data_IF_877705953166
#
_entry.id   IF_877705953166
#
_cell.length_a   1.000
_cell.length_b   1.000
_cell.length_c   1.000
_cell.angle_alpha   90.00
_cell.angle_beta   90.00
_cell.angle_gamma   90.00
#
_symmetry.space_group_name_H-M   'P 1'
#
loop_
_entity.id
_entity.type
_entity.pdbx_description
1 polymer ?
#
# COMPACT_ATOMS: atom_id res chain seq x y z
N UNK A 1 9.56 -15.04 -4.63
CA UNK A 1 11.14 -14.77 -4.39
C UNK A 1 10.85 -13.79 -5.65
N UNK A 2 11.30 -12.49 -5.47
CA UNK A 2 10.81 -11.16 -6.25
C UNK A 2 12.08 -10.05 -5.93
N UNK A 3 11.95 -9.26 -6.85
CA UNK A 3 12.86 -8.10 -6.73
C UNK A 3 12.30 -6.35 -7.25
N UNK A 4 12.89 -5.60 -6.61
CA UNK A 4 12.57 -4.20 -7.30
C UNK A 4 13.44 -3.41 -7.92
N UNK A 5 13.37 -3.11 -9.20
CA UNK A 5 14.25 -2.01 -9.83
C UNK A 5 13.68 -0.58 -9.80
N UNK A 6 14.26 0.77 -9.34
CA UNK A 6 13.88 2.13 -9.15
C UNK A 6 15.14 2.74 -10.08
N UNK A 7 14.70 3.30 -10.94
CA UNK A 7 15.86 4.54 -11.61
C UNK A 7 15.47 6.27 -11.07
N UNK A 8 16.54 6.37 -10.47
CA UNK A 8 16.53 7.97 -9.48
C UNK A 8 16.74 8.80 -10.61
N UNK A 9 16.08 10.06 -10.79
CA UNK A 9 15.83 11.25 -11.44
C UNK A 9 15.55 12.75 -9.93
N UNK A 10 16.90 13.04 -9.73
CA UNK A 10 16.33 14.46 -9.04
C UNK A 10 15.98 15.27 -10.18
N UNK A 11 14.91 16.07 -9.91
CA UNK A 11 14.80 17.08 -10.69
C UNK A 11 14.91 18.36 -9.90
N UNK A 12 14.81 18.57 -8.62
CA UNK A 12 15.85 19.94 -7.91
C UNK A 12 16.05 19.51 -6.71
N UNK A 13 16.51 20.03 -5.52
CA UNK A 13 16.74 19.56 -4.23
C UNK A 13 15.41 19.31 -3.52
N UNK A 14 14.61 19.63 -4.01
CA UNK A 14 13.69 19.59 -3.21
C UNK A 14 12.47 18.52 -3.48
N UNK A 15 12.67 17.86 -4.40
CA UNK A 15 11.80 17.29 -5.46
C UNK A 15 12.62 15.96 -5.94
N UNK A 16 12.37 14.56 -5.29
CA UNK A 16 13.00 13.19 -5.89
C UNK A 16 12.15 12.97 -6.65
N UNK A 17 12.13 12.05 -7.69
CA UNK A 17 11.19 10.95 -8.13
C UNK A 17 12.05 9.83 -8.77
N UNK A 18 11.46 8.43 -8.88
CA UNK A 18 12.22 7.48 -9.16
C UNK A 18 11.05 6.48 -9.75
N UNK A 19 11.15 5.95 -10.85
CA UNK A 19 10.80 5.44 -11.63
C UNK A 19 10.75 3.80 -11.94
N UNK A 20 9.88 2.84 -11.84
CA UNK A 20 10.86 1.29 -11.63
C UNK A 20 9.36 0.05 -12.00
N UNK A 21 9.51 -1.00 -10.89
CA UNK A 21 8.79 -2.08 -11.37
C UNK A 21 8.72 -3.18 -10.15
N UNK A 22 8.21 -3.47 -9.50
CA UNK A 22 8.33 -4.23 -8.55
C UNK A 22 8.10 -5.38 -9.35
N UNK A 23 8.29 -6.81 -9.34
CA UNK A 23 8.48 -8.47 -9.42
C UNK A 23 8.11 -8.86 -8.59
N UNK A 24 7.43 -9.91 -8.34
CA UNK A 24 7.14 -10.64 -6.99
C UNK A 24 5.99 -12.01 -7.33
N UNK A 25 6.70 -13.10 -6.70
CA UNK A 25 5.95 -14.11 -6.71
C UNK A 25 5.41 -14.43 -5.21
N UNK A 26 3.60 -14.67 -5.77
CA UNK A 26 3.07 -14.64 -5.20
C UNK A 26 2.21 -15.91 -4.81
N UNK A 27 1.83 -16.60 -3.81
CA UNK A 27 0.75 -17.70 -4.18
C UNK A 27 -0.44 -17.43 -5.07
N UNK A 28 -0.77 -16.75 -5.80
CA UNK A 28 -1.69 -16.31 -6.84
C UNK A 28 -1.04 -16.42 -8.08
N UNK A 29 0.08 -16.29 -8.26
CA UNK A 29 1.47 -16.51 -9.25
C UNK A 29 2.29 -15.28 -9.27
N UNK A 30 2.75 -14.79 -10.60
CA UNK A 30 3.50 -13.75 -10.22
C UNK A 30 2.88 -12.41 -10.69
N UNK A 31 3.68 -10.97 -10.02
CA UNK A 31 3.09 -10.00 -9.77
C UNK A 31 4.04 -9.05 -10.28
N UNK A 32 3.38 -7.90 -11.21
CA UNK A 32 4.23 -6.98 -11.94
C UNK A 32 3.58 -5.97 -11.27
N UNK A 33 4.40 -5.24 -10.37
CA UNK A 33 3.74 -3.85 -10.00
C UNK A 33 4.32 -2.45 -10.66
N UNK A 34 4.19 -1.62 -11.51
CA UNK A 34 4.91 -0.37 -12.47
C UNK A 34 5.10 0.48 -10.88
N UNK A 35 6.11 1.27 -10.87
CA UNK A 35 6.28 1.55 -9.53
C UNK A 35 6.64 2.94 -9.59
N UNK A 36 5.87 4.23 -9.21
CA UNK A 36 6.34 5.55 -9.10
C UNK A 36 6.65 6.13 -7.79
N UNK A 37 7.85 6.45 -7.54
CA UNK A 37 8.21 7.69 -6.17
C UNK A 37 8.53 8.65 -6.05
N UNK A 38 7.36 9.01 -5.16
CA UNK A 38 7.76 10.48 -5.32
C UNK A 38 8.20 11.47 -4.22
N UNK A 39 8.87 12.54 -3.57
CA UNK A 39 9.42 12.75 -2.21
C UNK A 39 9.88 14.33 -2.56
N UNK A 40 8.62 14.93 -2.25
CA UNK A 40 9.34 16.35 -1.88
C UNK A 40 8.05 17.19 -1.80
N UNK A 41 8.70 18.47 -2.53
CA UNK A 41 7.14 19.82 -2.25
C UNK A 41 6.67 20.11 -3.54
N UNK A 42 5.78 20.46 -3.25
CA UNK A 42 5.26 20.43 -4.60
C UNK A 42 4.90 21.68 -4.98
N UNK A 43 4.08 22.55 -3.92
CA UNK A 43 3.87 23.83 -4.00
C UNK A 43 3.36 24.84 -2.46
N UNK A 44 4.14 25.73 -2.02
CA UNK A 44 4.25 26.41 -0.88
C UNK A 44 4.40 25.56 0.68
N UNK A 45 3.82 25.04 1.26
CA UNK A 45 4.18 24.31 2.18
C UNK A 45 3.24 22.88 2.00
N UNK A 46 2.80 22.66 0.67
CA UNK A 46 2.45 21.10 0.20
C UNK A 46 3.49 20.57 -0.16
N UNK A 47 3.23 19.40 0.26
CA UNK A 47 4.46 17.93 -0.14
C UNK A 47 3.34 16.40 -0.03
N UNK A 48 4.55 15.72 -1.28
CA UNK A 48 3.85 14.65 -1.70
C UNK A 48 5.10 13.58 -1.71
N UNK A 49 4.71 12.16 -0.85
CA UNK A 49 5.21 11.32 -0.29
C UNK A 49 4.34 9.93 -0.80
N UNK A 50 5.41 9.19 -1.40
CA UNK A 50 4.98 7.82 -1.95
C UNK A 50 5.32 7.02 -2.88
N UNK A 51 4.99 5.37 -2.95
CA UNK A 51 5.41 5.07 -4.02
C UNK A 51 4.21 3.93 -4.41
N UNK A 52 3.92 4.62 -5.40
CA UNK A 52 3.03 4.49 -6.39
C UNK A 52 3.00 3.60 -6.85
N UNK A 53 1.55 2.10 -6.90
CA UNK A 53 0.21 2.59 -6.60
C UNK A 53 -0.17 2.18 -5.15
N UNK A 54 1.17 1.72 -4.41
CA UNK A 54 0.81 0.94 -2.98
C UNK A 54 0.87 2.09 -1.76
N UNK A 55 1.30 3.23 -2.09
CA UNK A 55 1.17 4.00 -0.76
C UNK A 55 1.42 5.33 -1.40
N UNK A 56 0.12 6.33 -0.93
CA UNK A 56 1.03 7.96 -1.13
C UNK A 56 0.11 8.69 -0.01
N UNK A 57 0.53 9.78 0.29
CA UNK A 57 0.35 10.57 1.20
C UNK A 57 0.45 12.04 0.21
N UNK A 58 -0.36 13.42 0.29
CA UNK A 58 -0.60 14.25 -0.07
C UNK A 58 -0.96 15.23 1.35
N UNK A 59 0.07 16.43 1.61
CA UNK A 59 -0.59 16.72 3.12
C UNK A 59 0.34 18.37 2.92
N UNK A 60 -0.15 19.08 3.91
CA UNK A 60 0.22 20.19 3.84
C UNK A 60 1.00 20.30 5.48
N UNK A 61 2.09 20.94 5.17
CA UNK A 61 3.41 21.16 6.29
C UNK A 61 2.63 22.17 6.96
N UNK A 62 1.95 22.74 8.35
CA UNK A 62 2.09 24.20 8.54
C UNK A 62 3.37 24.16 8.91
N UNK A 63 3.89 23.81 9.84
CA UNK A 63 5.32 24.10 10.25
C UNK A 63 6.03 22.64 10.62
N UNK A 64 7.36 22.87 11.67
CA UNK A 64 7.94 21.22 11.60
C UNK A 64 7.48 20.48 13.23
N UNK A 65 5.88 21.25 13.46
CA UNK A 65 5.28 20.61 14.24
C UNK A 65 3.99 19.65 13.74
N UNK A 66 3.37 20.24 12.75
CA UNK A 66 2.48 19.98 12.44
C UNK A 66 2.25 19.91 11.17
N UNK A 67 1.96 18.77 10.51
CA UNK A 67 1.59 18.74 9.09
C UNK A 67 -0.30 17.50 9.43
N UNK A 68 -0.79 17.50 8.07
CA UNK A 68 -2.14 16.85 7.94
C UNK A 68 -2.26 16.54 6.43
N UNK A 69 -3.35 16.17 5.92
CA UNK A 69 -3.49 15.65 4.69
C UNK A 69 -4.47 14.45 4.36
N UNK A 70 -4.15 13.86 3.77
CA UNK A 70 -4.87 12.82 2.57
C UNK A 70 -3.58 11.41 2.46
N UNK A 71 -3.99 10.43 2.59
CA UNK A 71 -3.02 9.24 2.36
C UNK A 71 -3.78 8.45 2.10
N UNK A 72 -3.39 7.32 1.05
CA UNK A 72 -4.01 6.14 0.47
C UNK A 72 -2.77 5.10 0.68
N UNK A 73 -3.51 3.53 1.14
CA UNK A 73 -2.41 2.56 1.23
C UNK A 73 -3.01 1.33 0.21
N UNK A 74 -2.33 0.81 -0.91
CA UNK A 74 -2.65 -0.43 -1.71
C UNK A 74 -2.13 -1.61 -1.33
N UNK A 75 -2.97 -2.59 -1.15
CA UNK A 75 -2.11 -3.88 -0.61
C UNK A 75 -2.92 -5.01 -1.53
N UNK A 76 -1.89 -6.01 -1.94
CA UNK A 76 -2.47 -6.94 -2.21
C UNK A 76 -1.35 -8.29 -2.12
N UNK A 77 -1.63 -9.44 -1.04
CA UNK A 77 -0.88 -9.98 -0.16
C UNK A 77 -1.63 -11.61 -0.43
N UNK A 78 -0.94 -12.55 -0.35
CA UNK A 78 -1.38 -13.82 -0.56
C UNK A 78 -0.77 -14.96 0.77
N UNK A 79 -1.52 -15.68 1.47
CA UNK A 79 -1.01 -16.58 2.42
C UNK A 79 -1.68 -17.55 2.32
N UNK A 80 -0.45 -18.93 2.28
CA UNK A 80 -0.89 -19.89 2.43
C UNK A 80 -1.42 -20.48 3.97
N UNK A 81 -2.74 -21.44 3.58
CA UNK A 81 -3.24 -22.35 4.45
C UNK A 81 -3.54 -23.52 4.40
N UNK A 82 -2.14 -23.91 5.20
CA UNK A 82 -2.54 -25.43 5.77
C UNK A 82 -3.45 -25.99 6.47
N UNK A 83 -4.59 -26.53 6.48
CA UNK A 83 -4.95 -27.02 6.77
C UNK A 83 -5.28 -29.02 6.57
N UNK A 84 -5.24 -29.91 7.16
CA UNK A 84 -5.35 -31.17 6.88
C UNK A 84 -6.91 -32.04 6.32
N UNK A 85 -8.07 -30.84 6.63
CA UNK A 85 -9.31 -31.19 6.03
C UNK A 85 -8.83 -30.20 5.05
N UNK A 86 -8.53 -29.49 4.21
CA UNK A 86 -9.48 -28.24 3.47
C UNK A 86 -7.92 -28.51 2.21
N UNK A 87 -6.87 -29.20 2.46
CA UNK A 87 -5.98 -29.23 1.15
C UNK A 87 -4.83 -28.16 1.45
N UNK A 88 -4.54 -28.05 0.05
CA UNK A 88 -3.74 -27.00 -0.08
C UNK A 88 -4.19 -25.75 -0.87
N UNK A 89 -4.63 -24.57 0.37
CA UNK A 89 -5.08 -23.55 -0.36
C UNK A 89 -4.33 -22.38 -0.14
N UNK A 90 -4.76 -20.97 -0.88
CA UNK A 90 -4.32 -19.88 -0.17
C UNK A 90 -5.15 -18.79 -0.07
N UNK A 91 -5.02 -17.70 0.83
CA UNK A 91 -5.97 -16.61 0.54
C UNK A 91 -5.26 -15.24 0.45
N UNK A 92 -6.25 -14.98 -0.67
CA UNK A 92 -5.74 -13.62 -1.16
C UNK A 92 -6.31 -12.50 -0.57
N UNK A 93 -5.70 -11.67 0.05
CA UNK A 93 -6.45 -10.26 0.62
C UNK A 93 -5.73 -9.11 -0.40
N UNK A 94 -6.44 -8.42 -0.61
CA UNK A 94 -6.88 -7.23 -1.08
C UNK A 94 -7.26 -6.07 -0.64
N UNK A 95 -6.55 -5.23 -0.26
CA UNK A 95 -6.86 -4.23 0.88
C UNK A 95 -6.58 -2.33 -0.10
N UNK A 96 -7.89 -2.33 -0.14
CA UNK A 96 -7.54 -0.25 -0.42
C UNK A 96 -7.98 0.61 0.59
N UNK A 97 -7.15 1.32 1.31
CA UNK A 97 -7.48 2.11 2.35
C UNK A 97 -6.96 3.93 1.94
N UNK A 98 -7.90 4.86 2.49
CA UNK A 98 -7.80 6.06 2.21
C UNK A 98 -8.33 6.46 3.19
N UNK A 99 -7.68 7.66 4.08
CA UNK A 99 -7.98 8.37 5.34
C UNK A 99 -7.41 9.64 4.91
N UNK A 100 -7.91 10.76 6.08
CA UNK A 100 -7.22 12.03 6.50
C UNK A 100 -6.39 11.62 7.58
N UNK A 101 -5.37 12.53 7.68
CA UNK A 101 -4.34 12.50 8.69
C UNK A 101 -3.93 13.60 9.17
N UNK A 102 -3.76 13.63 10.46
CA UNK A 102 -3.47 14.50 11.47
C UNK A 102 -1.91 13.86 12.15
N UNK A 103 -1.11 14.56 11.94
CA UNK A 103 0.14 13.94 12.59
C UNK A 103 0.70 15.80 13.56
N UNK A 104 1.16 15.54 14.67
CA UNK A 104 1.67 16.61 15.95
C UNK A 104 3.07 15.86 16.55
N UNK A 105 4.07 17.09 16.63
CA UNK A 105 5.14 16.69 17.54
C UNK A 105 4.82 16.65 18.79
N UNK A 106 5.20 15.52 19.58
CA UNK A 106 4.62 15.43 21.05
C UNK A 106 6.14 16.04 22.16
N UNK A 107 6.97 15.17 21.59
CA UNK A 107 8.61 15.61 21.93
C UNK A 107 9.33 15.54 20.68
N UNK A 108 10.60 16.06 20.91
CA UNK A 108 11.58 15.91 20.14
C UNK A 108 11.49 15.65 18.67
N UNK A 109 11.61 14.21 18.50
CA UNK A 109 11.73 13.50 17.54
C UNK A 109 10.47 12.44 17.68
N UNK A 110 9.38 12.68 18.53
CA UNK A 110 8.22 12.09 19.10
C UNK A 110 6.86 12.56 18.78
N UNK A 111 6.31 11.64 17.56
CA UNK A 111 4.82 12.43 16.77
C UNK A 111 3.97 11.76 17.23
N UNK A 112 2.92 12.23 17.96
CA UNK A 112 1.27 11.31 17.61
C UNK A 112 0.49 11.46 16.34
N UNK A 113 0.68 10.52 15.55
CA UNK A 113 -0.12 10.62 14.46
C UNK A 113 -2.07 10.02 14.02
N UNK A 114 -3.03 10.83 14.31
CA UNK A 114 -4.20 10.05 14.16
C UNK A 114 -4.52 10.05 12.51
N UNK A 115 -5.54 8.90 12.51
CA UNK A 115 -6.45 8.99 11.09
C UNK A 115 -7.44 8.35 11.10
N UNK A 116 -8.28 9.20 10.48
CA UNK A 116 -9.77 8.46 10.04
C UNK A 116 -10.09 8.46 8.42
N UNK A 117 -10.69 7.39 8.30
CA UNK A 117 -10.67 6.60 6.95
C UNK A 117 -11.45 5.59 6.76
N UNK A 118 -11.58 5.09 5.47
CA UNK A 118 -12.31 4.43 5.46
C UNK A 118 -11.33 3.26 4.07
N UNK A 119 -11.86 2.37 4.29
CA UNK A 119 -11.35 0.66 3.55
C UNK A 119 -12.37 0.97 2.39
N UNK A 120 -11.80 0.95 1.28
CA UNK A 120 -12.66 1.30 0.16
C UNK A 120 -13.08 -0.21 -0.42
N UNK A 121 -11.99 -1.00 -0.29
CA UNK A 121 -11.84 -2.18 -0.92
C UNK A 121 -11.14 -3.06 0.31
N UNK A 122 -12.26 -4.03 0.22
CA UNK A 122 -11.02 -4.93 1.58
C UNK A 122 -12.15 -6.34 0.55
N UNK A 123 -11.13 -7.27 0.15
CA UNK A 123 -11.72 -8.82 -0.55
C UNK A 123 -10.57 -9.65 0.03
N UNK A 124 -11.00 -10.91 0.30
CA UNK A 124 -10.14 -11.67 1.13
C UNK A 124 -10.96 -13.13 0.13
N UNK A 125 -10.23 -13.65 -0.85
CA UNK A 125 -10.31 -14.69 -1.90
C UNK A 125 -9.85 -15.99 -1.29
N UNK A 126 -10.50 -16.69 -1.26
CA UNK A 126 -9.75 -18.33 -0.94
C UNK A 126 -9.80 -19.20 -2.42
N UNK A 127 -8.65 -19.29 -2.38
CA UNK A 127 -7.96 -20.26 -3.73
C UNK A 127 -7.63 -21.41 -3.44
N UNK A 128 -7.81 -22.66 -4.45
CA UNK A 128 -6.89 -23.62 -4.15
C UNK A 128 -5.30 -23.33 -4.71
N UNK A 129 -4.36 -23.85 -4.27
CA UNK A 129 -2.75 -23.75 -4.52
C UNK A 129 -2.99 -23.91 -6.13
N UNK A 130 -3.04 -24.71 -6.60
CA UNK A 130 -2.94 -24.88 -8.11
C UNK A 130 -3.42 -23.86 -9.02
N UNK A 131 -4.42 -22.84 -8.64
CA UNK A 131 -4.94 -22.27 -9.42
C UNK A 131 -4.25 -20.79 -9.60
N UNK A 132 -3.56 -20.24 -10.34
CA UNK A 132 -1.99 -19.13 -10.60
C UNK A 132 -2.82 -18.69 -11.68
N UNK A 133 -2.58 -17.28 -11.11
CA UNK A 133 -2.94 -16.16 -12.31
C UNK A 133 -1.95 -16.23 -13.41
N UNK A 134 -1.85 -15.80 -14.88
CA UNK A 134 -1.07 -15.33 -15.37
C UNK A 134 0.02 -14.66 -15.01
N UNK A 135 -0.71 -13.75 -14.61
CA UNK A 135 0.14 -12.03 -14.54
C UNK A 135 -0.95 -11.31 -13.66
N UNK A 136 -0.70 -11.26 -12.61
CA UNK A 136 -0.92 -9.96 -11.57
C UNK A 136 -0.54 -8.48 -11.80
N UNK A 137 -1.60 -7.58 -11.81
CA UNK A 137 -1.18 -5.84 -11.91
C UNK A 137 -2.20 -5.25 -11.09
N UNK A 138 -2.05 -4.27 -10.72
CA UNK A 138 -2.42 -3.24 -9.50
C UNK A 138 -3.65 -3.29 -10.02
N UNK A 139 -4.27 -3.12 -11.17
CA UNK A 139 -5.89 -2.66 -11.61
C UNK A 139 -6.68 -3.59 -12.29
N UNK A 140 -5.31 -4.38 -12.95
CA UNK A 140 -6.25 -5.70 -13.55
C UNK A 140 -5.36 -6.96 -13.51
N UNK A 141 -6.13 -8.16 -13.59
CA UNK A 141 -5.18 -9.43 -13.74
C UNK A 141 -5.77 -10.00 -15.19
N UNK A 142 -4.44 -11.06 -15.32
CA UNK A 142 -4.05 -11.08 -16.86
C UNK A 142 -4.36 -12.84 -16.81
N UNK A 143 -5.35 -13.50 -17.21
CA UNK A 143 -5.78 -15.07 -17.62
C UNK A 143 -6.04 -15.39 -15.91
N UNK A 144 -7.13 -14.60 -15.02
CA UNK A 144 -8.07 -15.17 -13.99
C UNK A 144 -8.85 -15.39 -14.16
N UNK A 145 -8.52 -17.36 -14.02
CA UNK A 145 -9.75 -18.39 -14.64
C UNK A 145 -9.37 -19.49 -13.27
N UNK A 146 -9.14 -18.59 -12.21
CA UNK A 146 -9.62 -19.16 -10.32
C UNK A 146 -10.59 -19.45 -10.22
N UNK A 147 -11.51 -20.52 -9.50
CA UNK A 147 -12.44 -20.47 -8.48
C UNK A 147 -12.31 -20.42 -7.48
N UNK A 148 -13.05 -19.56 -7.03
CA UNK A 148 -13.01 -18.73 -5.39
C UNK A 148 -13.98 -20.00 -4.94
N UNK A 149 -13.72 -20.42 -3.68
CA UNK A 149 -13.66 -21.58 -3.21
C UNK A 149 -14.43 -20.68 -1.77
N UNK A 150 -14.61 -19.50 -1.36
CA UNK A 150 -15.33 -19.05 -0.69
C UNK A 150 -16.31 -17.93 -0.75
N UNK A 151 -17.56 -17.67 -0.18
CA UNK A 151 -18.45 -16.53 -0.44
C UNK A 151 -17.70 -15.33 -0.64
N UNK A 152 -18.24 -14.47 -1.58
CA UNK A 152 -17.97 -13.10 -1.51
C UNK A 152 -17.63 -12.35 -0.12
N UNK A 153 -16.71 -12.36 0.32
CA UNK A 153 -16.56 -11.54 1.17
C UNK A 153 -15.50 -10.29 0.81
N UNK A 154 -16.28 -9.38 0.37
CA UNK A 154 -15.85 -7.94 0.01
C UNK A 154 -16.62 -6.97 0.86
N UNK A 155 -15.68 -6.47 1.52
CA UNK A 155 -15.95 -5.01 2.67
C UNK A 155 -15.45 -3.52 2.88
N UNK A 156 -16.40 -3.22 2.91
CA UNK A 156 -16.00 -1.64 3.56
C UNK A 156 -16.32 -1.37 4.72
N UNK A 157 -15.22 -0.57 5.19
CA UNK A 157 -15.22 -0.21 6.34
C UNK A 157 -14.98 0.58 7.19
N UNK A 158 -15.22 2.20 7.85
CA UNK A 158 -14.44 3.42 8.33
C UNK A 158 -13.66 2.93 9.43
N UNK A 159 -12.53 3.17 9.55
CA UNK A 159 -11.78 3.11 10.61
C UNK A 159 -10.85 4.38 11.40
N UNK A 160 -10.58 4.36 12.33
CA UNK A 160 -10.13 4.85 13.17
C UNK A 160 -8.63 4.52 13.57
N UNK A 161 -7.21 5.10 13.56
CA UNK A 161 -5.90 4.83 14.01
C UNK A 161 -5.47 5.72 14.50
N UNK A 162 -4.75 5.46 15.81
CA UNK A 162 -4.07 6.49 16.70
C UNK A 162 -2.51 5.53 16.67
N UNK A 163 -1.46 6.42 16.77
CA UNK A 163 -0.06 5.85 16.34
C UNK A 163 1.06 6.87 16.90
N UNK A 164 2.19 6.14 17.67
CA UNK A 164 3.38 6.59 17.62
C UNK A 164 4.10 6.75 16.94
N UNK A 165 4.86 7.75 16.63
CA UNK A 165 5.72 8.10 15.73
C UNK A 165 7.04 8.35 15.94
N UNK A 166 8.22 7.50 15.96
CA UNK A 166 9.65 8.30 16.34
C UNK A 166 10.48 8.68 14.80
N UNK A 167 10.84 9.43 14.48
CA UNK A 167 11.53 9.81 13.53
C UNK A 167 12.87 10.01 13.62
N UNK A 168 13.78 9.53 13.13
CA UNK A 168 15.23 10.07 13.39
C UNK A 168 15.56 10.26 12.36
N UNK A 169 16.04 11.78 12.83
CA UNK A 169 16.15 12.62 11.71
C UNK A 169 18.32 11.61 11.21
N UNK A 170 18.30 11.62 9.90
CA UNK A 170 19.43 11.20 9.43
C UNK A 170 20.52 12.47 9.12
#
# INVERSE_FOLDING_TARGET
MGGVVLFEKKKNPDFTWRIGALYNQEFFGPQLVPLLYLDGKVKGKWRVKGLFPIYGKLYYQANDQISAGFQFVGLTTSYAISDEQSGDQYMERRVIDAALFSRVKIWEDLFLEGRVGYSILKNYGLYKRADELSLAMPLTNIGDDRTRLNLDSQGESPFVFLRLVYSVNP
#
